data_IF_303222808994
#
_entry.id   IF_303222808994
#
_cell.length_a   1.000
_cell.length_b   1.000
_cell.length_c   1.000
_cell.angle_alpha   90.00
_cell.angle_beta   90.00
_cell.angle_gamma   90.00
#
_symmetry.space_group_name_H-M   'P 1'
#
loop_
_entity.id
_entity.type
_entity.pdbx_description
1 polymer ?
#
# COMPACT_ATOMS: atom_id res chain seq x y z
N UNK A 1 39.87 -16.48 -50.22
CA UNK A 1 39.27 -15.89 -49.23
C UNK A 1 37.73 -15.28 -49.43
N UNK A 2 36.87 -16.49 -49.30
CA UNK A 2 35.19 -16.02 -49.00
C UNK A 2 34.97 -15.37 -47.72
N UNK A 3 34.41 -14.53 -47.53
CA UNK A 3 33.91 -13.91 -46.44
C UNK A 3 32.34 -13.83 -46.73
N UNK A 4 31.72 -14.59 -46.07
CA UNK A 4 30.31 -14.78 -46.30
C UNK A 4 29.97 -14.01 -45.18
N UNK A 5 29.27 -12.75 -45.58
CA UNK A 5 28.63 -12.17 -44.34
C UNK A 5 27.19 -12.59 -44.04
N UNK A 6 27.02 -13.55 -43.40
CA UNK A 6 25.62 -14.04 -42.10
C UNK A 6 24.87 -12.58 -42.08
N UNK A 7 23.85 -12.34 -42.59
CA UNK A 7 22.73 -11.12 -41.75
C UNK A 7 22.35 -11.97 -40.88
N UNK A 8 22.79 -11.52 -39.35
CA UNK A 8 22.29 -11.89 -37.96
C UNK A 8 20.89 -11.17 -37.91
N UNK A 9 20.07 -12.28 -38.20
CA UNK A 9 18.61 -11.30 -38.02
C UNK A 9 18.17 -11.52 -37.02
N UNK A 10 18.48 -10.45 -35.82
CA UNK A 10 17.92 -10.01 -34.53
C UNK A 10 16.79 -10.55 -34.57
N UNK A 11 16.49 -11.77 -33.70
CA UNK A 11 14.99 -12.56 -33.59
C UNK A 11 14.74 -11.62 -32.29
N UNK A 12 14.05 -10.56 -32.40
CA UNK A 12 13.35 -9.88 -31.43
C UNK A 12 12.57 -10.94 -30.58
N UNK A 13 12.76 -11.93 -29.27
CA UNK A 13 11.97 -12.48 -28.82
C UNK A 13 11.11 -11.32 -28.25
N UNK A 14 9.66 -11.22 -28.43
CA UNK A 14 8.66 -10.86 -28.05
C UNK A 14 8.48 -10.77 -26.54
N UNK A 15 9.08 -10.00 -25.45
CA UNK A 15 9.62 -10.34 -24.53
C UNK A 15 7.65 -10.41 -23.58
N UNK A 16 7.47 -11.47 -23.19
CA UNK A 16 6.34 -11.46 -22.52
C UNK A 16 6.02 -10.65 -21.43
N UNK A 17 5.04 -9.53 -21.95
CA UNK A 17 4.77 -8.15 -20.89
C UNK A 17 4.20 -9.09 -19.02
N UNK A 18 4.86 -8.51 -18.37
CA UNK A 18 4.74 -8.82 -16.82
C UNK A 18 2.93 -8.66 -16.30
N UNK A 19 2.68 -9.56 -16.03
CA UNK A 19 1.01 -8.54 -15.64
C UNK A 19 1.01 -8.45 -13.81
N UNK A 20 0.74 -6.97 -14.14
CA UNK A 20 0.76 -6.33 -12.91
C UNK A 20 -0.52 -5.89 -11.97
N UNK A 21 -1.15 -6.63 -11.30
CA UNK A 21 -2.37 -5.95 -10.30
C UNK A 21 -1.99 -5.31 -9.55
N UNK A 22 -2.35 -3.66 -10.05
CA UNK A 22 -2.54 -2.45 -9.16
C UNK A 22 -3.71 -2.42 -8.49
N UNK A 23 -3.27 -2.60 -6.60
CA UNK A 23 -4.37 -2.41 -6.02
C UNK A 23 -4.44 -1.00 -5.58
N UNK A 24 -5.84 -0.43 -5.39
CA UNK A 24 -6.03 0.88 -5.38
C UNK A 24 -7.04 1.22 -4.54
N UNK A 25 -7.26 1.93 -3.64
CA UNK A 25 -8.54 2.83 -2.87
C UNK A 25 -8.29 2.02 -1.76
N UNK A 26 -9.05 1.25 -0.86
CA UNK A 26 -9.05 0.16 0.76
C UNK A 26 -10.00 0.52 1.22
N UNK A 27 -10.08 -0.05 2.70
CA UNK A 27 -11.30 -0.02 3.70
C UNK A 27 -10.29 0.96 4.55
N UNK A 28 -9.70 2.47 4.25
CA UNK A 28 -8.71 3.26 5.10
C UNK A 28 -9.00 4.81 4.94
N UNK A 29 -9.00 5.54 5.62
CA UNK A 29 -8.97 7.03 5.40
C UNK A 29 -8.37 7.53 4.76
N UNK A 30 -7.34 6.89 4.21
CA UNK A 30 -6.48 7.10 2.72
C UNK A 30 -7.18 6.72 1.68
N UNK A 31 -8.31 6.49 1.44
CA UNK A 31 -9.14 5.98 0.57
C UNK A 31 -9.07 6.30 -0.94
N UNK A 32 -8.96 7.69 -0.63
CA UNK A 32 -9.25 9.03 -1.78
C UNK A 32 -7.76 9.18 -2.22
N UNK A 33 -6.90 9.39 -1.05
CA UNK A 33 -5.17 9.04 -1.54
C UNK A 33 -4.76 8.04 -2.48
N UNK A 34 -5.00 7.34 -2.55
CA UNK A 34 -5.03 6.00 -2.60
C UNK A 34 -5.20 5.96 -4.34
N UNK A 35 -6.31 6.30 -4.51
CA UNK A 35 -7.16 6.65 -5.86
C UNK A 35 -6.38 7.52 -6.65
N UNK A 36 -5.79 8.59 -6.15
CA UNK A 36 -5.31 9.57 -6.89
C UNK A 36 -3.72 9.10 -7.41
N UNK A 37 -3.10 8.02 -6.07
CA UNK A 37 -1.67 7.84 -6.42
C UNK A 37 -2.23 6.60 -7.25
N UNK A 38 -2.90 5.52 -7.37
CA UNK A 38 -3.23 5.09 -8.30
C UNK A 38 -3.66 5.31 -9.64
N UNK A 39 -3.91 5.98 -10.00
CA UNK A 39 -3.74 7.42 -11.24
C UNK A 39 -3.11 8.12 -11.73
N UNK A 40 -2.05 8.00 -11.33
CA UNK A 40 -0.47 8.35 -11.52
C UNK A 40 0.07 7.49 -11.83
N UNK A 41 0.05 6.31 -11.15
CA UNK A 41 0.50 4.77 -11.54
C UNK A 41 0.39 3.97 -12.55
N UNK A 42 -0.89 4.27 -12.67
CA UNK A 42 -1.60 3.88 -14.01
C UNK A 42 -1.48 4.58 -15.22
N UNK A 43 -1.07 5.72 -14.91
CA UNK A 43 -0.84 6.69 -16.71
C UNK A 43 0.39 6.48 -16.96
N UNK A 44 1.32 5.90 -15.75
CA UNK A 44 2.53 6.24 -15.90
C UNK A 44 3.42 4.99 -16.39
N UNK A 45 2.86 3.87 -15.75
CA UNK A 45 3.21 2.36 -16.44
C UNK A 45 3.77 2.27 -18.11
N UNK A 46 4.86 1.67 -18.20
CA UNK A 46 4.99 1.60 -19.45
C UNK A 46 4.18 0.41 -20.12
N UNK A 47 3.12 0.80 -20.77
CA UNK A 47 2.49 -0.86 -21.75
C UNK A 47 3.25 -1.40 -22.38
N UNK A 48 4.45 -0.99 -22.87
CA UNK A 48 5.06 -1.80 -23.80
C UNK A 48 5.35 -3.28 -23.11
N UNK A 49 5.95 -2.74 -21.60
CA UNK A 49 6.67 -3.98 -20.48
C UNK A 49 5.68 -4.64 -19.47
N UNK A 50 4.57 -4.24 -19.28
CA UNK A 50 3.38 -4.39 -18.29
C UNK A 50 1.87 -4.18 -19.08
N UNK A 51 1.25 -5.76 -18.64
CA UNK A 51 -0.02 -6.19 -18.65
C UNK A 51 -0.68 -5.80 -17.40
N UNK A 52 -1.48 -4.78 -17.32
CA UNK A 52 -2.24 -4.10 -15.94
C UNK A 52 -3.33 -4.47 -15.87
N UNK A 53 -3.57 -5.05 -14.28
CA UNK A 53 -4.91 -5.51 -14.02
C UNK A 53 -5.28 -4.58 -12.67
N UNK A 54 -5.89 -3.60 -13.27
CA UNK A 54 -6.41 -2.39 -12.29
C UNK A 54 -7.36 -3.30 -10.88
N UNK A 55 -7.29 -3.72 -9.95
CA UNK A 55 -8.11 -3.99 -8.61
C UNK A 55 -8.60 -2.57 -7.36
N UNK A 56 -9.42 -2.32 -7.55
CA UNK A 56 -10.52 -1.37 -6.55
C UNK A 56 -10.90 -1.95 -5.29
N UNK A 57 -10.69 -1.74 -4.01
CA UNK A 57 -11.19 -2.10 -3.30
C UNK A 57 -11.51 -0.49 -2.61
N UNK A 58 -13.48 -0.92 -1.97
CA UNK A 58 -13.85 -0.07 -1.63
C UNK A 58 -13.91 0.39 -0.33
N UNK A 59 -14.28 1.40 0.52
CA UNK A 59 -14.38 1.72 1.40
C UNK A 59 -14.64 0.55 2.52
N UNK A 60 -15.66 0.00 2.32
CA UNK A 60 -16.02 -1.30 2.92
C UNK A 60 -15.51 -2.55 2.59
N UNK A 61 -14.49 -2.42 2.36
CA UNK A 61 -13.45 -3.52 1.97
C UNK A 61 -13.69 -5.16 0.65
N UNK A 62 -15.07 -4.06 -0.34
CA UNK A 62 -15.41 -5.13 -1.08
C UNK A 62 -14.09 -4.91 -2.71
N UNK A 63 -13.85 -5.84 -3.02
CA UNK A 63 -12.38 -5.89 -4.10
C UNK A 63 -12.90 -6.34 -5.53
N UNK A 64 -12.87 -5.22 -6.70
CA UNK A 64 -13.31 -5.66 -7.92
C UNK A 64 -12.23 -5.61 -8.78
N UNK A 65 -12.35 -6.67 -9.90
CA UNK A 65 -11.20 -6.08 -11.23
C UNK A 65 -12.20 -4.92 -11.86
N UNK A 66 -11.34 -3.74 -12.13
CA UNK A 66 -12.04 -2.40 -12.76
C UNK A 66 -11.08 -2.35 -14.12
N UNK A 67 -11.84 -2.41 -14.90
CA UNK A 67 -11.78 -2.17 -16.52
C UNK A 67 -12.34 -0.75 -17.15
N UNK A 68 -13.01 -0.16 -16.30
CA UNK A 68 -12.90 0.80 -16.54
C UNK A 68 -11.90 1.92 -17.13
N UNK A 69 -12.48 3.45 -17.26
CA UNK A 69 -11.49 4.60 -17.41
C UNK A 69 -10.63 5.05 -16.16
N UNK A 70 -9.59 5.21 -16.30
CA UNK A 70 -8.24 5.57 -15.34
C UNK A 70 -9.07 6.95 -14.62
N UNK A 71 -9.74 8.08 -15.52
CA UNK A 71 -10.14 9.08 -15.34
C UNK A 71 -11.28 9.17 -13.80
N UNK A 72 -11.65 7.61 -13.66
CA UNK A 72 -12.91 7.24 -13.06
C UNK A 72 -12.34 7.24 -11.61
N UNK A 73 -11.29 6.48 -11.26
CA UNK A 73 -10.54 6.68 -10.49
C UNK A 73 -10.71 8.13 -9.30
N UNK A 74 -10.25 8.92 -9.66
CA UNK A 74 -9.96 10.14 -8.76
C UNK A 74 -11.09 10.70 -8.64
N UNK A 75 -12.75 10.43 -9.39
CA UNK A 75 -13.82 10.99 -9.08
C UNK A 75 -14.46 10.18 -8.23
N UNK A 76 -14.02 8.94 -8.13
CA UNK A 76 -14.71 7.27 -7.21
C UNK A 76 -16.04 7.15 -7.84
N UNK A 77 -16.28 7.34 -9.20
CA UNK A 77 -17.06 6.77 -10.38
C UNK A 77 -16.97 5.12 -10.59
N UNK A 78 -15.56 4.97 -10.68
CA UNK A 78 -15.20 3.40 -11.11
C UNK A 78 -15.89 2.34 -9.91
N UNK A 79 -16.23 3.05 -8.76
CA UNK A 79 -17.40 1.75 -7.79
C UNK A 79 -18.31 1.35 -8.55
N UNK A 80 -19.17 2.36 -9.41
CA UNK A 80 -20.45 2.23 -10.26
C UNK A 80 -20.19 1.82 -11.66
N UNK A 81 -19.07 1.35 -11.65
CA UNK A 81 -18.45 1.06 -13.15
C UNK A 81 -19.52 -0.33 -13.69
N UNK A 82 -19.92 -0.51 -14.58
CA UNK A 82 -21.04 -1.48 -14.41
C UNK A 82 -20.10 -2.77 -15.38
N UNK A 83 -18.49 -2.68 -15.82
CA UNK A 83 -17.75 -3.70 -15.90
C UNK A 83 -17.13 -4.19 -14.56
N UNK A 84 -17.65 -3.72 -13.74
CA UNK A 84 -16.75 -4.29 -12.50
C UNK A 84 -16.44 -5.78 -12.00
N UNK A 85 -16.10 -6.67 -12.17
CA UNK A 85 -16.30 -7.95 -11.59
C UNK A 85 -15.36 -7.96 -10.08
N UNK A 86 -16.74 -8.97 -9.27
CA UNK A 86 -16.11 -9.39 -7.69
C UNK A 86 -14.70 -9.94 -7.98
N UNK A 87 -13.82 -9.80 -7.03
CA UNK A 87 -12.73 -10.26 -7.34
C UNK A 87 -12.02 -10.65 -5.73
N UNK A 88 -11.27 -11.09 -5.50
CA UNK A 88 -10.34 -11.80 -4.04
C UNK A 88 -8.88 -12.30 -4.19
N UNK A 89 -8.26 -11.99 -3.49
CA UNK A 89 -7.04 -13.16 -3.20
C UNK A 89 -6.86 -14.03 -2.67
N UNK A 90 -7.00 -15.13 -3.09
CA UNK A 90 -7.06 -16.59 -2.30
C UNK A 90 -5.51 -17.68 -2.14
N UNK A 91 -5.31 -17.78 -1.05
CA UNK A 91 -4.16 -18.47 -0.68
C UNK A 91 -4.36 -19.88 -1.75
N UNK A 92 -3.16 -20.08 -2.24
CA UNK A 92 -3.15 -20.91 -3.47
C UNK A 92 -3.90 -20.90 -4.78
N UNK A 93 -4.33 -20.13 -4.95
CA UNK A 93 -5.20 -19.98 -6.08
C UNK A 93 -4.59 -18.46 -6.73
N UNK A 94 -4.16 -17.27 -6.20
CA UNK A 94 -3.81 -16.19 -6.11
C UNK A 94 -4.81 -14.96 -6.15
N UNK A 95 -5.07 -14.52 -7.41
CA UNK A 95 -6.01 -13.26 -7.64
C UNK A 95 -7.02 -14.20 -8.19
N UNK A 96 -8.81 -14.00 -8.25
CA UNK A 96 -9.88 -15.02 -8.28
C UNK A 96 -10.21 -13.68 -8.84
N UNK A 97 -11.54 -13.57 -9.91
CA UNK A 97 -12.47 -13.38 -10.11
C UNK A 97 -13.76 -14.02 -10.30
N UNK A 98 -14.83 -13.07 -9.92
CA UNK A 98 -16.31 -14.13 -9.78
C UNK A 98 -17.15 -13.48 -11.13
N UNK A 99 -16.94 -14.32 -12.12
CA UNK A 99 -18.19 -14.20 -12.85
C UNK A 99 -18.80 -14.69 -13.66
N UNK A 100 -20.19 -14.69 -13.76
CA UNK A 100 -21.73 -15.59 -14.19
C UNK A 100 -21.23 -16.95 -12.77
N UNK A 101 -21.31 -16.65 -11.66
CA UNK A 101 -21.35 -17.42 -10.18
C UNK A 101 -20.06 -18.89 -10.93
N UNK A 102 -18.84 -18.52 -11.17
CA UNK A 102 -17.98 -19.18 -11.99
C UNK A 102 -16.50 -18.33 -10.98
N UNK A 103 -15.84 -19.07 -10.37
CA UNK A 103 -14.43 -18.49 -9.82
C UNK A 103 -13.54 -19.16 -10.95
N UNK A 104 -12.33 -17.88 -11.45
CA UNK A 104 -11.55 -17.81 -12.58
C UNK A 104 -10.12 -17.27 -11.56
N UNK A 105 -9.39 -17.96 -11.60
CA UNK A 105 -8.08 -17.24 -11.31
C UNK A 105 -7.35 -16.59 -12.27
N UNK A 106 -6.85 -15.37 -12.10
CA UNK A 106 -5.93 -14.35 -13.07
C UNK A 106 -4.62 -14.55 -12.67
N UNK A 107 -4.03 -15.05 -14.36
CA UNK A 107 -2.49 -14.90 -13.91
C UNK A 107 -2.12 -13.42 -13.76
N UNK A 108 -1.10 -13.14 -12.47
CA UNK A 108 -0.40 -11.99 -12.15
C UNK A 108 1.00 -12.56 -11.65
N UNK A 109 1.59 -11.58 -12.18
CA UNK A 109 3.43 -11.69 -12.09
C UNK A 109 3.63 -11.30 -10.56
N UNK A 110 3.34 -9.80 -10.56
CA UNK A 110 3.37 -9.23 -9.50
C UNK A 110 2.09 -8.07 -9.31
N UNK A 111 2.04 -8.26 -7.98
CA UNK A 111 0.95 -6.98 -7.12
C UNK A 111 1.89 -6.00 -6.85
N UNK A 112 0.91 -4.77 -7.39
CA UNK A 112 1.95 -3.26 -6.74
C UNK A 112 0.49 -2.79 -6.04
N UNK A 113 0.77 -3.03 -4.30
CA UNK A 113 -0.04 -2.09 -3.39
C UNK A 113 0.02 -0.70 -3.54
N UNK A 114 -1.09 0.05 -4.16
CA UNK A 114 -1.03 1.62 -4.13
C UNK A 114 -1.83 1.87 -3.13
N UNK A 115 -1.90 1.21 -2.05
CA UNK A 115 -2.63 1.59 -0.83
C UNK A 115 -1.72 2.21 0.27
N UNK A 116 -2.96 3.09 1.42
CA UNK A 116 -2.54 4.21 2.15
C UNK A 116 -3.13 4.14 3.59
N UNK A 117 -1.74 4.24 4.45
CA UNK A 117 -2.56 3.59 5.94
C UNK A 117 -3.00 2.38 6.20
N UNK A 118 -3.98 2.04 6.87
CA UNK A 118 -4.39 1.32 7.22
C UNK A 118 -4.49 0.04 6.20
N UNK A 119 -4.14 -1.02 6.83
CA UNK A 119 -4.67 -2.02 6.05
C UNK A 119 -3.68 -2.58 4.90
N UNK A 120 -2.73 -1.20 3.99
CA UNK A 120 -1.68 -0.85 3.01
C UNK A 120 -0.48 -1.14 3.58
N UNK A 121 -0.07 -0.11 4.41
CA UNK A 121 1.05 -0.42 4.76
C UNK A 121 1.53 -0.76 6.08
N UNK A 122 0.74 -1.31 6.86
CA UNK A 122 0.89 -1.74 8.32
C UNK A 122 1.18 -2.89 8.04
N UNK A 123 1.35 -4.01 7.06
CA UNK A 123 1.41 -5.47 6.78
C UNK A 123 0.88 -6.53 6.52
N UNK A 124 -0.54 -5.81 6.74
CA UNK A 124 -1.90 -6.55 6.62
C UNK A 124 -2.00 -7.24 5.28
N UNK A 125 -1.95 -6.08 4.04
CA UNK A 125 -2.15 -6.56 2.36
C UNK A 125 -0.97 -7.46 2.57
N UNK A 126 0.48 -7.23 2.99
CA UNK A 126 1.72 -8.21 2.61
C UNK A 126 1.54 -9.65 2.87
N UNK A 127 1.04 -9.22 4.32
CA UNK A 127 0.77 -10.63 4.79
C UNK A 127 -0.51 -11.78 3.57
N UNK A 128 -1.36 -10.84 3.53
CA UNK A 128 -2.49 -11.70 2.67
C UNK A 128 -1.80 -11.94 1.19
N UNK A 129 -0.73 -11.09 0.94
CA UNK A 129 -0.01 -11.47 -0.66
C UNK A 129 1.08 -12.74 -0.54
N UNK A 130 2.12 -12.51 0.85
CA UNK A 130 2.77 -13.83 1.31
C UNK A 130 2.01 -14.80 1.65
N UNK A 131 0.84 -15.16 1.75
CA UNK A 131 0.13 -16.64 2.06
C UNK A 131 -0.54 -16.86 0.86
N UNK A 132 -0.63 -15.92 -0.31
CA UNK A 132 -1.14 -16.17 -1.62
C UNK A 132 -0.41 -16.98 -2.59
N UNK A 133 1.01 -16.14 -2.03
CA UNK A 133 2.44 -16.86 -2.62
C UNK A 133 2.86 -16.05 -3.95
N UNK A 134 1.79 -14.56 -3.95
CA UNK A 134 2.24 -13.66 -4.71
C UNK A 134 3.43 -12.50 -4.64
N UNK A 135 4.06 -12.53 -5.59
CA UNK A 135 5.43 -11.18 -5.39
C UNK A 135 4.62 -10.16 -5.68
N UNK A 136 5.11 -9.25 -4.22
CA UNK A 136 4.46 -7.60 -4.36
C UNK A 136 5.78 -6.66 -4.32
N UNK A 137 5.24 -5.35 -5.07
CA UNK A 137 6.07 -4.09 -4.55
C UNK A 137 6.20 -3.71 -3.59
N UNK A 138 7.27 -3.15 -2.84
CA UNK A 138 7.57 -3.05 -1.29
C UNK A 138 7.81 -3.72 -0.20
N UNK A 139 7.69 -2.95 0.96
CA UNK A 139 8.51 -3.78 2.31
C UNK A 139 7.66 -4.90 2.56
N UNK A 140 8.25 -6.07 2.95
CA UNK A 140 7.65 -7.16 3.64
C UNK A 140 7.19 -6.72 4.68
N UNK A 141 6.18 -7.88 5.29
CA UNK A 141 5.31 -7.63 6.55
C UNK A 141 6.29 -6.86 7.72
N UNK A 142 6.86 -7.84 7.77
CA UNK A 142 7.52 -7.16 9.49
C UNK A 142 8.29 -5.23 9.37
N UNK A 143 8.80 -5.00 8.30
CA UNK A 143 9.11 -3.84 7.91
C UNK A 143 7.94 -2.66 7.75
N UNK A 144 7.19 -3.46 6.67
CA UNK A 144 5.67 -2.40 7.11
C UNK A 144 4.79 -2.03 8.41
N UNK A 145 4.82 -3.57 9.30
CA UNK A 145 4.36 -3.58 10.90
C UNK A 145 5.09 -2.42 11.50
N UNK A 146 6.73 -2.60 11.30
CA UNK A 146 7.39 -1.81 12.18
C UNK A 146 7.45 -0.75 12.44
N UNK A 147 7.37 0.15 10.66
CA UNK A 147 7.03 1.30 10.19
C UNK A 147 6.08 2.05 10.30
N UNK A 148 4.75 1.60 10.38
CA UNK A 148 3.65 2.20 10.51
C UNK A 148 3.44 2.58 12.12
N UNK A 149 3.81 1.51 13.49
CA UNK A 149 3.63 1.95 14.55
C UNK A 149 5.02 2.87 14.67
N UNK A 150 4.87 4.26 15.48
CA UNK A 150 5.58 5.62 15.71
C UNK A 150 6.70 4.48 16.91
N UNK A 151 5.68 4.40 17.79
CA UNK A 151 6.70 3.81 19.52
C UNK A 151 7.44 2.88 18.66
N UNK A 152 7.35 1.61 17.95
CA UNK A 152 7.42 0.25 17.47
C UNK A 152 9.19 1.05 16.58
N UNK A 153 8.60 1.96 15.82
CA UNK A 153 9.55 2.57 15.18
C UNK A 153 10.88 3.54 15.55
N UNK A 154 10.25 4.10 16.39
CA UNK A 154 11.27 4.53 17.50
C UNK A 154 12.14 4.15 18.51
N UNK A 155 11.20 3.15 19.29
CA UNK A 155 12.44 2.40 19.69
C UNK A 155 13.07 1.49 19.08
N UNK A 156 13.09 1.03 17.69
CA UNK A 156 14.03 0.05 16.88
C UNK A 156 14.96 1.47 16.23
N UNK A 157 14.75 2.71 16.29
CA UNK A 157 15.55 3.48 15.84
C UNK A 157 16.64 3.78 17.17
N UNK A 158 16.07 3.90 18.24
CA UNK A 158 17.17 4.17 19.41
C UNK A 158 18.06 2.99 19.51
N UNK A 159 17.41 1.52 19.02
CA UNK A 159 18.41 0.88 19.25
C UNK A 159 19.47 -0.01 18.50
N UNK A 160 19.33 0.93 17.41
CA UNK A 160 20.14 0.80 16.15
C UNK A 160 21.10 2.12 15.92
N UNK A 161 20.29 3.42 16.93
CA UNK A 161 21.59 4.57 17.02
C UNK A 161 21.24 5.43 15.79
N UNK A 162 19.99 5.31 15.06
CA UNK A 162 19.65 5.83 13.69
C UNK A 162 18.98 7.30 14.50
N UNK A 163 19.37 8.67 13.99
CA UNK A 163 19.52 9.66 14.31
C UNK A 163 17.80 10.08 14.46
N UNK A 164 17.30 10.55 15.12
CA UNK A 164 15.95 11.13 15.02
C UNK A 164 15.67 12.37 16.60
N UNK A 165 14.24 12.72 16.22
CA UNK A 165 14.08 13.90 17.56
C UNK A 165 13.62 12.92 18.91
N UNK A 166 13.80 14.16 19.56
CA UNK A 166 13.43 13.02 21.03
C UNK A 166 12.22 12.93 20.85
N UNK A 167 11.39 11.92 22.08
CA UNK A 167 10.40 11.45 21.55
C UNK A 167 9.99 10.48 23.05
N UNK A 168 8.35 11.38 23.30
CA UNK A 168 7.97 9.80 24.65
C UNK A 168 6.71 9.70 24.16
N UNK A 169 6.19 8.67 24.64
CA UNK A 169 4.81 8.16 24.04
C UNK A 169 3.68 7.67 25.19
N UNK A 170 2.73 7.80 25.19
CA UNK A 170 1.55 6.67 26.36
C UNK A 170 0.81 5.53 25.44
N UNK A 171 0.98 4.52 25.64
CA UNK A 171 0.08 3.32 25.86
C UNK A 171 -1.61 4.09 26.41
N UNK A 172 -2.86 3.03 25.91
CA UNK A 172 -3.94 3.34 25.88
C UNK A 172 -4.17 2.99 27.61
N UNK A 173 -3.64 1.96 27.64
CA UNK A 173 -4.21 1.66 29.25
C UNK A 173 -3.64 2.35 30.33
N UNK A 174 -2.56 3.41 29.79
CA UNK A 174 -1.69 4.29 31.20
C UNK A 174 -2.82 5.83 31.32
N UNK A 175 -3.69 5.81 30.33
CA UNK A 175 -4.67 7.12 30.32
C UNK A 175 -5.23 7.46 31.55
N UNK A 176 -5.53 6.93 32.79
CA UNK A 176 -5.34 7.05 33.73
C UNK A 176 -4.01 8.49 34.84
N UNK A 177 -2.84 8.26 34.48
CA UNK A 177 -1.41 8.78 34.20
C UNK A 177 -1.13 9.82 33.50
N UNK A 178 -2.59 10.05 32.63
CA UNK A 178 -2.47 11.57 31.54
C UNK A 178 -1.54 12.90 31.75
N UNK A 179 -2.15 13.27 33.14
CA UNK A 179 -1.38 14.41 33.72
C UNK A 179 0.05 14.13 33.86
N UNK A 180 0.35 12.99 34.09
CA UNK A 180 1.78 12.75 34.55
C UNK A 180 2.55 12.79 33.64
N UNK A 181 2.46 11.83 32.83
CA UNK A 181 2.84 11.58 31.20
C UNK A 181 3.15 13.05 30.06
N UNK A 182 2.08 13.86 30.55
CA UNK A 182 2.21 15.41 29.72
C UNK A 182 3.35 16.50 30.38
N UNK A 183 3.22 16.31 31.78
CA UNK A 183 4.45 16.69 32.47
C UNK A 183 5.68 16.37 32.19
N UNK A 184 6.02 14.97 32.14
CA UNK A 184 7.32 14.58 31.73
C UNK A 184 7.39 14.60 30.55
N UNK A 185 6.80 14.37 29.59
CA UNK A 185 6.72 14.94 28.10
C UNK A 185 7.35 16.34 27.93
N UNK A 186 6.47 17.36 28.61
CA UNK A 186 6.87 18.70 28.62
C UNK A 186 7.90 18.88 29.43
N UNK A 187 8.74 18.21 30.49
CA UNK A 187 9.98 18.71 31.24
C UNK A 187 10.85 18.26 29.26
N UNK A 188 10.80 16.64 29.49
CA UNK A 188 11.74 16.43 28.29
C UNK A 188 12.13 16.59 26.83
N UNK A 189 10.77 17.18 26.62
CA UNK A 189 10.82 17.32 25.24
C UNK A 189 10.92 19.23 24.83
N UNK A 190 10.24 19.68 25.80
CA UNK A 190 9.87 21.36 25.87
C UNK A 190 9.08 21.63 24.72
N UNK A 191 8.51 22.72 24.93
CA UNK A 191 7.30 23.22 24.08
C UNK A 191 7.87 24.17 22.62
N UNK A 192 6.95 23.81 21.25
CA UNK A 192 5.60 23.38 21.39
C UNK A 192 6.09 21.36 21.44
N UNK A 193 4.49 20.84 21.38
CA UNK A 193 4.99 19.20 21.59
C UNK A 193 4.01 18.89 20.20
N UNK A 194 4.49 17.69 19.19
CA UNK A 194 3.18 17.26 18.64
C UNK A 194 3.15 16.17 19.24
N UNK A 195 2.02 16.10 19.30
CA UNK A 195 1.03 14.87 19.52
C UNK A 195 0.61 13.60 18.18
N UNK A 196 0.88 12.85 18.14
CA UNK A 196 0.67 11.79 17.04
C UNK A 196 -0.06 10.63 17.63
N UNK A 197 -1.02 9.43 16.69
CA UNK A 197 -1.58 8.64 16.97
C UNK A 197 -0.36 7.46 16.39
N UNK A 198 -0.05 6.59 17.23
CA UNK A 198 0.68 5.94 16.71
C UNK A 198 0.50 5.20 15.20
N UNK A 199 -0.26 4.94 14.89
CA UNK A 199 -0.76 3.87 14.11
C UNK A 199 -1.40 4.55 13.21
N UNK A 200 -1.01 5.60 12.63
CA UNK A 200 -1.74 6.51 11.55
C UNK A 200 -0.79 7.20 10.48
N UNK A 201 -0.84 7.38 9.49
CA UNK A 201 -0.44 8.22 8.26
C UNK A 201 -0.70 9.69 7.98
N UNK A 202 0.10 9.85 6.83
CA UNK A 202 -0.56 11.62 6.36
C UNK A 202 -1.06 12.20 7.57
N UNK A 203 -0.13 12.45 8.60
CA UNK A 203 -0.47 13.57 9.49
C UNK A 203 -2.13 13.55 10.21
N UNK A 204 -2.87 12.38 9.54
CA UNK A 204 -4.23 12.17 10.08
C UNK A 204 -4.37 12.21 11.88
N UNK A 205 -4.96 12.82 12.41
CA UNK A 205 -5.08 13.26 13.89
C UNK A 205 -3.71 13.69 14.72
N UNK A 206 -2.48 14.26 14.01
CA UNK A 206 -1.72 15.09 14.15
C UNK A 206 -2.13 16.41 15.19
N UNK A 207 -1.89 16.46 16.26
CA UNK A 207 -2.23 18.06 16.55
C UNK A 207 -0.65 18.79 17.57
N UNK A 208 -0.99 19.81 17.71
CA UNK A 208 -0.05 20.93 18.21
C UNK A 208 -0.06 21.29 19.37
N UNK A 209 0.68 21.21 20.11
CA UNK A 209 0.20 21.67 22.01
C UNK A 209 1.50 22.82 22.04
N UNK A 210 0.91 23.89 22.80
CA UNK A 210 1.79 25.03 22.93
C UNK A 210 2.42 25.30 24.20
N UNK A 211 1.70 24.59 25.61
CA UNK A 211 1.24 24.50 26.61
C UNK A 211 0.53 23.63 27.25
N UNK A 212 0.72 23.55 28.67
CA UNK A 212 -0.20 22.39 28.90
C UNK A 212 -1.49 22.60 28.99
#
# INVERSE_FOLDING_TARGET
GLYSTAARGKVWSVLKKLKVAVLFGGASSEHEVSRMSATSVLNNLDTEKYDVLPVGITKDGRWYLYSGPVEDLCSGAWERHSGNVPAAICPGSGLVAFENGVCRSLPVDVVFPVLHGKNGEDGTIQGLLELAGLPYVGCGVLGSAVCMDKIIANRVMDATGIPRCEWDCMERWQRPELAAIARRAAEKLGWPIFVKPANAGSSVGISKARDM
#
